data_IF_359846943242
#
_entry.id   IF_359846943242
#
_cell.length_a   1.000
_cell.length_b   1.000
_cell.length_c   1.000
_cell.angle_alpha   90.00
_cell.angle_beta   90.00
_cell.angle_gamma   90.00
#
_symmetry.space_group_name_H-M   'P 1'
#
loop_
_entity.id
_entity.type
_entity.pdbx_description
1 polymer ?
#
# COMPACT_ATOMS: atom_id res chain seq x y z
N UNK A 1 18.43 1.92 16.37
CA UNK A 1 17.04 2.50 15.82
C UNK A 1 16.54 1.11 14.87
N UNK A 2 15.47 0.43 16.15
CA UNK A 2 14.94 -0.99 14.87
C UNK A 2 14.33 -0.25 13.72
N UNK A 3 15.37 -0.98 12.69
CA UNK A 3 14.99 -0.86 11.77
C UNK A 3 13.58 -1.83 10.35
N UNK A 4 12.19 -0.76 11.09
CA UNK A 4 11.51 -0.98 10.29
C UNK A 4 11.37 -0.33 8.89
N UNK A 5 11.76 -1.08 8.00
CA UNK A 5 11.84 -0.30 7.00
C UNK A 5 9.81 -0.17 6.18
N UNK A 6 9.76 0.80 5.87
CA UNK A 6 8.69 1.25 5.40
C UNK A 6 7.67 0.64 4.22
N UNK A 7 6.46 -0.23 5.01
CA UNK A 7 5.94 -1.07 4.08
C UNK A 7 4.54 -0.51 3.19
N UNK A 8 4.74 -0.53 2.12
CA UNK A 8 3.31 -0.26 1.35
C UNK A 8 2.78 -1.55 0.38
N UNK A 9 1.60 -1.41 1.23
CA UNK A 9 0.65 -2.73 1.01
C UNK A 9 -0.33 -2.58 0.17
N UNK A 10 -0.89 -2.84 -1.08
CA UNK A 10 -2.32 -2.72 -1.85
C UNK A 10 -2.57 -3.77 -1.63
N UNK A 11 -3.80 -3.52 -1.59
CA UNK A 11 -5.13 -4.44 -1.57
C UNK A 11 -6.21 -4.16 -3.04
N UNK A 12 -5.88 -4.89 -3.59
CA UNK A 12 -6.45 -4.71 -5.19
C UNK A 12 -7.93 -5.42 -4.90
N UNK A 13 -9.28 -4.46 -5.35
CA UNK A 13 -10.60 -4.99 -5.40
C UNK A 13 -10.60 -5.71 -6.96
N UNK A 14 -11.40 -6.99 -6.64
CA UNK A 14 -12.37 -7.53 -7.20
C UNK A 14 -13.41 -6.61 -8.43
N UNK A 15 -12.81 -6.82 -9.70
CA UNK A 15 -14.04 -5.93 -10.50
C UNK A 15 -15.34 -6.59 -10.49
N UNK A 16 -15.50 -7.17 -10.16
CA UNK A 16 -17.48 -7.57 -9.70
C UNK A 16 -17.43 -7.36 -8.17
N UNK A 17 -16.99 -6.64 -7.51
CA UNK A 17 -17.04 -5.84 -6.07
C UNK A 17 -17.71 -4.36 -6.11
N UNK A 18 -17.20 -3.96 -7.25
CA UNK A 18 -17.46 -2.70 -7.33
C UNK A 18 -16.62 -1.87 -6.34
N UNK A 19 -15.82 -2.19 -5.91
CA UNK A 19 -15.22 -1.57 -4.52
C UNK A 19 -13.85 -1.01 -5.45
N UNK A 20 -13.14 -0.10 -4.47
CA UNK A 20 -11.96 0.40 -4.75
C UNK A 20 -11.01 -0.10 -4.18
N UNK A 21 -9.66 0.10 -4.86
CA UNK A 21 -8.60 -0.46 -4.46
C UNK A 21 -8.22 0.30 -3.03
N UNK A 22 -7.70 -1.14 -2.26
CA UNK A 22 -6.99 -0.59 -0.98
C UNK A 22 -5.50 0.30 -0.68
N UNK A 23 -5.05 1.02 0.24
CA UNK A 23 -3.32 0.78 -0.03
C UNK A 23 -3.37 1.08 1.84
N UNK A 24 -2.37 0.68 2.10
CA UNK A 24 -1.59 0.93 3.79
C UNK A 24 -0.56 1.28 3.60
N UNK A 25 0.23 2.01 3.64
CA UNK A 25 1.82 2.56 3.97
C UNK A 25 1.82 2.78 6.08
N UNK A 26 2.58 1.68 6.04
CA UNK A 26 3.16 2.40 7.42
C UNK A 26 4.88 1.79 7.90
N UNK A 27 5.27 1.96 8.95
CA UNK A 27 6.49 1.58 9.08
C UNK A 27 6.50 0.56 9.99
N UNK A 28 6.07 -0.46 9.89
CA UNK A 28 5.43 -2.06 10.60
C UNK A 28 5.77 -3.36 10.13
N UNK A 29 6.03 -4.39 10.75
CA UNK A 29 6.22 -5.25 10.30
C UNK A 29 4.78 -5.90 9.31
N UNK A 30 5.36 -6.68 8.45
CA UNK A 30 4.38 -7.12 7.05
C UNK A 30 3.08 -7.89 7.69
N UNK A 31 3.19 -8.35 8.22
CA UNK A 31 1.85 -9.12 8.97
C UNK A 31 1.05 -8.01 10.07
N UNK A 32 1.41 -7.36 11.11
CA UNK A 32 0.55 -6.28 11.53
C UNK A 32 0.20 -5.47 10.45
N UNK A 33 1.13 -4.62 9.65
CA UNK A 33 0.62 -4.32 7.81
C UNK A 33 -0.54 -4.62 8.08
N UNK A 34 -0.41 -6.38 7.26
CA UNK A 34 -1.80 -6.50 6.67
C UNK A 34 -3.07 -6.79 7.50
N UNK A 35 -2.44 -7.28 8.86
CA UNK A 35 -3.91 -7.18 9.76
C UNK A 35 -4.91 -6.17 9.71
N UNK A 36 -3.88 -4.88 9.83
CA UNK A 36 -4.11 -3.26 10.23
C UNK A 36 -4.99 -3.00 8.84
N UNK A 37 -4.76 -3.46 7.70
CA UNK A 37 -5.24 -3.21 6.69
C UNK A 37 -6.55 -4.10 6.40
N UNK A 38 -6.51 -5.45 6.89
CA UNK A 38 -7.80 -6.21 6.78
C UNK A 38 -8.41 -5.72 7.42
N UNK A 39 -8.34 -5.18 9.47
CA UNK A 39 -8.95 -4.43 10.03
C UNK A 39 -9.96 -3.31 9.55
N UNK A 40 -8.87 -2.22 8.63
CA UNK A 40 -9.39 -1.09 8.60
C UNK A 40 -10.44 -1.14 6.66
N UNK A 41 -10.46 -2.57 6.43
CA UNK A 41 -11.50 -2.51 5.22
C UNK A 41 -12.77 -3.49 5.92
N UNK A 42 -13.01 -4.37 7.01
CA UNK A 42 -13.58 -4.64 7.39
C UNK A 42 -14.31 -3.61 8.29
N UNK A 43 -13.94 -2.53 9.05
CA UNK A 43 -14.20 -1.38 9.68
C UNK A 43 -14.97 -0.30 8.64
N UNK A 44 -14.51 -0.53 7.21
CA UNK A 44 -14.85 0.56 6.30
C UNK A 44 -16.34 -0.10 5.81
N UNK A 45 -17.01 -1.57 6.18
CA UNK A 45 -18.10 -2.46 5.36
C UNK A 45 -17.97 -3.01 4.62
N UNK A 46 -16.41 -3.10 4.05
CA UNK A 46 -15.54 -4.13 2.97
C UNK A 46 -15.65 -5.60 3.40
N UNK A 47 -15.79 -6.14 2.26
CA UNK A 47 -15.70 -7.66 2.52
C UNK A 47 -14.42 -8.01 2.13
N UNK A 48 -13.85 -8.70 3.12
CA UNK A 48 -12.03 -9.51 2.56
C UNK A 48 -12.11 -9.87 0.97
N UNK A 49 -13.47 -10.93 1.33
CA UNK A 49 -13.47 -11.65 -0.14
C UNK A 49 -13.50 -10.58 -1.38
N UNK A 50 -14.24 -9.87 -1.30
CA UNK A 50 -13.82 -8.79 -2.49
C UNK A 50 -12.63 -8.27 -2.71
N UNK A 51 -11.68 -8.52 -2.37
CA UNK A 51 -10.17 -8.54 -2.51
C UNK A 51 -9.04 -9.40 -2.94
N UNK A 52 -8.57 -9.18 -3.36
CA UNK A 52 -6.92 -10.00 -3.74
C UNK A 52 -6.07 -9.80 -2.49
N UNK A 53 -5.16 -11.06 -2.00
CA UNK A 53 -4.33 -11.06 -1.39
C UNK A 53 -3.28 -9.58 -1.26
N UNK A 54 -3.31 -9.27 -0.25
CA UNK A 54 -2.45 -8.02 -0.18
C UNK A 54 -0.92 -8.24 -0.57
N UNK A 55 -0.82 -7.21 -1.63
CA UNK A 55 1.40 -7.37 -2.17
C UNK A 55 1.83 -6.86 -1.50
N UNK A 56 2.74 -6.61 -0.84
CA UNK A 56 3.83 -5.47 -0.28
C UNK A 56 4.54 -4.73 -1.89
N UNK A 57 4.65 -4.16 -2.19
CA UNK A 57 5.11 -3.10 -3.06
C UNK A 57 6.04 -2.82 -2.40
N UNK A 58 7.50 -3.36 -2.75
CA UNK A 58 8.63 -3.26 -2.05
C UNK A 58 9.02 -1.57 -3.35
N UNK A 59 7.93 -0.50 -3.28
CA UNK A 59 8.03 0.59 -4.35
C UNK A 59 9.57 1.35 -3.87
N UNK A 60 10.59 1.30 -5.19
CA UNK A 60 12.01 1.64 -5.24
C UNK A 60 11.59 3.44 -4.86
N UNK A 61 12.29 3.56 -3.75
CA UNK A 61 12.29 5.20 -3.54
C UNK A 61 13.16 5.43 -4.49
N UNK A 62 12.58 5.77 -5.48
CA UNK A 62 13.30 6.81 -6.76
C UNK A 62 13.46 7.85 -6.26
N UNK A 63 14.45 8.09 -5.62
CA UNK A 63 15.02 9.44 -5.26
C UNK A 63 15.67 10.38 -6.43
N UNK A 64 15.32 9.59 -8.11
CA UNK A 64 15.71 10.29 -9.01
C UNK A 64 14.62 11.44 -9.77
N UNK A 65 14.23 12.35 -8.60
CA UNK A 65 13.90 13.51 -9.27
C UNK A 65 15.40 14.25 -10.22
N UNK A 66 14.94 14.42 -11.29
CA UNK A 66 16.03 15.34 -11.92
C UNK A 66 16.49 16.24 -10.85
N UNK A 67 17.93 17.17 -10.79
CA UNK A 67 18.33 17.84 -9.41
C UNK A 67 17.17 19.05 -10.35
N UNK A 68 16.58 19.99 -9.82
CA UNK A 68 15.94 21.44 -9.90
C UNK A 68 17.24 21.54 -10.80
N UNK A 69 16.56 22.30 -11.98
CA UNK A 69 17.09 23.61 -12.63
C UNK A 69 17.36 22.71 -14.25
N UNK A 70 17.39 21.68 -14.85
CA UNK A 70 17.47 21.17 -16.18
C UNK A 70 15.87 21.51 -16.95
N UNK A 71 15.30 22.71 -16.34
CA UNK A 71 14.63 22.78 -17.61
C UNK A 71 15.34 23.91 -18.99
N UNK A 72 15.42 22.65 -19.88
CA UNK A 72 16.08 23.28 -21.07
C UNK A 72 15.10 23.94 -22.09
N UNK A 73 14.92 25.51 -21.89
CA UNK A 73 14.44 26.13 -22.88
C UNK A 73 14.68 26.17 -24.13
#
# INVERSE_FOLDING_TARGET
MSGTNPVFLVRKAKKSSGQKDAVLWCSDDFEAANATLDYLLIKSGAKLKDYFKAVATNFPVVNELPPEGELSL
#
